data_IF_468230051424
#
_entry.id   IF_468230051424
#
_cell.length_a   1.000
_cell.length_b   1.000
_cell.length_c   1.000
_cell.angle_alpha   90.00
_cell.angle_beta   90.00
_cell.angle_gamma   90.00
#
_symmetry.space_group_name_H-M   'P 1'
#
loop_
_entity.id
_entity.type
_entity.pdbx_description
1 polymer ?
#
# COMPACT_ATOMS: atom_id res chain seq x y z
N UNK A 1 30.22 4.97 -9.65
CA UNK A 1 29.47 3.63 -9.77
C UNK A 1 27.61 4.48 -8.67
N UNK A 2 27.26 5.37 -10.00
CA UNK A 2 26.17 5.60 -9.49
C UNK A 2 25.13 4.77 -8.59
N UNK A 3 24.67 4.77 -7.51
CA UNK A 3 23.93 3.63 -6.96
C UNK A 3 22.66 3.66 -7.40
N UNK A 4 22.23 3.04 -8.15
CA UNK A 4 20.85 2.99 -8.85
C UNK A 4 19.87 3.50 -7.69
N UNK A 5 18.79 4.13 -7.44
CA UNK A 5 17.74 4.31 -6.66
C UNK A 5 16.77 3.32 -7.09
N UNK A 6 16.27 2.52 -5.47
CA UNK A 6 15.61 1.44 -5.86
C UNK A 6 14.33 1.94 -5.47
N UNK A 7 13.09 2.32 -6.56
CA UNK A 7 11.64 2.81 -6.20
C UNK A 7 11.11 2.28 -4.93
N UNK A 8 10.50 3.09 -4.18
CA UNK A 8 9.76 3.13 -2.81
C UNK A 8 8.79 1.91 -3.15
N UNK A 9 8.62 0.60 -2.68
CA UNK A 9 7.47 -0.32 -2.52
C UNK A 9 6.30 -0.17 -1.78
N UNK A 10 5.85 0.72 -1.90
CA UNK A 10 4.16 0.57 -0.97
C UNK A 10 3.11 0.02 -2.06
N UNK A 11 2.05 -0.27 -1.44
CA UNK A 11 0.98 -0.75 -1.92
C UNK A 11 -0.19 0.78 -1.77
N UNK A 12 -0.81 1.19 -2.47
CA UNK A 12 -2.04 2.52 -2.84
C UNK A 12 -2.81 1.40 -2.73
N UNK A 13 -3.99 2.15 -2.40
CA UNK A 13 -5.54 1.76 -2.87
C UNK A 13 -6.57 2.72 -2.88
N UNK A 14 -7.77 2.71 -3.36
CA UNK A 14 -8.69 3.74 -3.31
C UNK A 14 -9.55 2.75 -2.46
N UNK A 15 -10.59 3.18 -1.40
CA UNK A 15 -11.11 2.46 -0.66
C UNK A 15 -12.61 3.64 -1.17
N UNK A 16 -13.53 2.90 -1.95
CA UNK A 16 -14.60 3.16 -2.20
C UNK A 16 -15.98 2.30 -2.12
N UNK A 17 -17.44 2.80 -1.79
CA UNK A 17 -18.31 2.01 -1.84
C UNK A 17 -19.23 1.75 -2.87
N UNK A 18 -20.03 0.55 -2.95
CA UNK A 18 -20.28 0.62 -4.14
C UNK A 18 -20.94 1.04 -5.33
N UNK A 19 -21.30 2.43 -4.61
CA UNK A 19 -21.38 3.52 -5.89
C UNK A 19 -19.88 4.39 -6.46
N UNK A 20 -18.61 4.19 -6.03
CA UNK A 20 -17.76 4.32 -6.42
C UNK A 20 -17.36 5.49 -5.90
N UNK A 21 -17.61 6.11 -4.76
CA UNK A 21 -17.38 7.22 -3.74
C UNK A 21 -16.58 6.72 -3.23
N UNK A 22 -15.62 8.06 -3.07
CA UNK A 22 -13.82 7.89 -2.21
C UNK A 22 -14.51 7.82 -1.13
N UNK A 23 -14.04 6.61 -0.22
CA UNK A 23 -14.82 7.11 1.13
C UNK A 23 -13.19 7.17 2.29
N UNK A 24 -12.20 8.02 1.48
CA UNK A 24 -11.87 8.37 2.62
C UNK A 24 -11.22 10.26 2.00
N UNK A 25 -11.98 10.51 0.68
CA UNK A 25 -12.43 11.54 0.72
C UNK A 25 -13.37 12.68 2.01
N UNK A 26 -12.51 13.98 2.38
CA UNK A 26 -12.77 14.27 3.38
C UNK A 26 -14.07 15.08 2.92
N UNK A 27 -14.57 15.18 1.57
CA UNK A 27 -15.56 16.17 0.75
C UNK A 27 -16.80 15.22 0.46
N UNK A 28 -16.43 13.88 1.15
CA UNK A 28 -17.67 13.20 0.94
C UNK A 28 -18.20 12.72 2.63
N UNK A 29 -19.46 12.94 2.55
CA UNK A 29 -20.44 13.40 4.08
C UNK A 29 -19.82 12.05 4.77
N UNK A 30 -20.21 10.49 3.85
CA UNK A 30 -20.09 9.41 4.45
C UNK A 30 -18.73 8.64 4.75
N UNK A 31 -17.87 9.90 4.25
CA UNK A 31 -16.33 9.61 4.52
C UNK A 31 -15.99 8.53 6.14
N UNK A 32 -14.74 7.40 5.99
CA UNK A 32 -14.60 6.60 6.92
C UNK A 32 -13.50 6.80 8.13
N UNK A 33 -12.98 8.20 7.97
CA UNK A 33 -11.69 9.13 8.47
C UNK A 33 -12.38 8.96 10.09
N UNK A 34 -13.03 9.00 10.54
CA UNK A 34 -12.73 9.41 11.71
C UNK A 34 -13.39 7.66 12.46
N UNK A 35 -13.89 6.44 11.55
CA UNK A 35 -12.99 5.40 12.28
C UNK A 35 -11.52 5.14 12.48
N UNK A 36 -11.51 3.89 13.89
CA UNK A 36 -10.57 3.36 14.36
C UNK A 36 -9.84 2.12 13.02
N UNK A 37 -9.52 2.78 12.24
CA UNK A 37 -9.16 1.51 10.67
C UNK A 37 -8.04 1.24 11.24
N UNK A 38 -7.89 -0.82 11.39
CA UNK A 38 -6.34 -0.97 11.71
C UNK A 38 -5.99 -1.85 10.83
N UNK A 39 -4.81 -1.94 11.01
CA UNK A 39 -4.13 -3.25 9.77
C UNK A 39 -3.19 -4.60 10.83
N UNK A 40 -3.31 -5.64 10.66
CA UNK A 40 -3.04 -6.42 11.12
C UNK A 40 -2.13 -7.34 10.43
N UNK A 41 -0.72 -7.64 10.58
CA UNK A 41 0.30 -8.02 10.05
C UNK A 41 0.98 -9.03 10.44
N UNK A 42 1.77 -9.83 10.60
CA UNK A 42 2.55 -10.65 11.59
C UNK A 42 2.45 -10.80 12.98
N UNK A 43 1.14 -10.73 13.67
CA UNK A 43 0.28 -10.53 14.68
C UNK A 43 0.88 -9.18 15.14
N UNK A 44 0.84 -8.19 14.62
CA UNK A 44 1.24 -7.03 15.07
C UNK A 44 0.25 -6.32 14.42
N UNK A 45 -0.56 -5.63 15.19
CA UNK A 45 -1.43 -4.56 15.05
C UNK A 45 -0.90 -3.03 14.54
N UNK A 46 -1.20 -2.38 12.95
CA UNK A 46 -0.90 -1.23 13.18
C UNK A 46 -2.36 0.06 13.08
N UNK A 47 -2.16 0.66 13.61
CA UNK A 47 -3.13 1.47 13.66
C UNK A 47 -3.24 2.75 12.23
N UNK A 48 -4.08 3.06 11.33
CA UNK A 48 -4.05 4.24 10.40
C UNK A 48 -3.39 5.51 11.45
N UNK A 49 -2.97 6.12 10.71
CA UNK A 49 -2.21 7.56 11.24
C UNK A 49 -2.84 8.26 10.01
N UNK A 50 -2.99 9.45 10.15
CA UNK A 50 -3.80 11.02 8.89
C UNK A 50 -2.87 11.34 8.84
N UNK A 51 -1.49 10.97 8.47
CA UNK A 51 -0.23 11.78 7.73
C UNK A 51 0.67 11.78 6.75
N UNK A 52 0.60 12.53 5.85
CA UNK A 52 1.66 12.53 4.89
C UNK A 52 2.96 13.29 5.81
N UNK A 53 3.09 12.66 6.86
CA UNK A 53 4.59 12.33 7.22
C UNK A 53 5.25 11.89 6.73
N UNK A 54 5.84 12.32 5.22
CA UNK A 54 7.11 11.59 5.02
C UNK A 54 8.37 11.39 6.38
N UNK A 55 7.53 10.41 7.12
CA UNK A 55 8.40 9.97 7.85
C UNK A 55 9.95 9.70 6.97
N UNK A 56 10.45 11.05 6.73
CA UNK A 56 11.91 11.37 7.49
C UNK A 56 11.88 12.57 6.17
N UNK A 57 12.88 13.96 7.13
CA UNK A 57 13.56 14.70 6.43
C UNK A 57 15.24 13.63 6.59
N UNK A 58 14.77 12.99 6.17
CA UNK A 58 16.21 12.64 5.85
C UNK A 58 17.06 13.58 5.00
N UNK A 59 17.84 14.34 5.99
CA UNK A 59 18.63 15.10 5.25
C UNK A 59 19.94 14.70 4.44
N UNK A 60 19.63 13.08 4.57
CA UNK A 60 20.58 12.21 3.67
C UNK A 60 19.81 11.25 3.03
N UNK A 61 19.85 11.16 1.87
CA UNK A 61 19.45 9.47 1.17
C UNK A 61 19.73 8.51 2.06
N UNK A 62 18.19 8.04 1.33
CA UNK A 62 18.36 6.82 2.25
C UNK A 62 19.43 5.73 1.95
N UNK A 63 20.58 5.49 2.68
CA UNK A 63 21.57 3.71 2.56
C UNK A 63 20.99 2.85 2.70
N UNK A 64 20.81 2.35 2.25
CA UNK A 64 20.57 0.21 2.30
C UNK A 64 20.59 0.22 3.56
N UNK A 65 20.91 0.84 4.76
CA UNK A 65 21.04 0.17 6.11
C UNK A 65 19.59 0.95 6.55
N UNK A 66 19.35 1.78 6.31
CA UNK A 66 18.16 2.82 6.33
C UNK A 66 16.54 2.08 6.28
N UNK A 67 16.21 1.40 5.62
CA UNK A 67 14.89 1.25 5.06
C UNK A 67 14.45 0.26 5.64
N UNK A 68 13.20 0.61 6.97
CA UNK A 68 12.62 0.36 7.28
C UNK A 68 11.52 -0.49 6.51
N UNK A 69 11.67 -1.87 6.49
CA UNK A 69 10.81 -2.43 6.15
C UNK A 69 9.33 -2.83 5.63
N UNK A 70 8.72 -2.32 6.98
CA UNK A 70 7.32 -2.10 6.83
C UNK A 70 6.87 -0.51 7.33
N UNK A 71 5.97 0.43 7.30
CA UNK A 71 5.61 1.61 8.00
C UNK A 71 4.27 1.34 8.54
N UNK A 72 3.40 0.46 8.16
CA UNK A 72 2.06 0.09 8.73
C UNK A 72 1.16 0.51 8.00
N UNK A 73 -0.27 1.48 8.23
CA UNK A 73 -1.00 1.68 7.46
C UNK A 73 -1.15 3.77 7.90
N UNK A 74 -1.74 3.81 6.56
CA UNK A 74 -1.29 5.41 6.21
C UNK A 74 -2.39 5.88 5.31
N UNK A 75 -3.25 6.88 5.41
CA UNK A 75 -4.24 8.02 4.55
C UNK A 75 -2.95 8.64 4.05
N UNK A 76 -2.49 8.76 2.31
CA UNK A 76 -2.29 9.70 1.99
C UNK A 76 -3.15 10.30 1.36
N UNK A 77 -3.29 11.86 2.37
CA UNK A 77 -4.25 12.80 2.30
C UNK A 77 -4.15 13.39 0.80
N UNK A 78 -3.54 13.01 0.23
CA UNK A 78 -2.85 14.30 -1.32
C UNK A 78 -3.76 13.24 -2.58
N UNK A 79 -4.02 12.04 -2.50
CA UNK A 79 -4.94 11.59 -2.71
C UNK A 79 -5.85 11.00 -2.47
N UNK A 80 -6.31 10.86 -1.39
CA UNK A 80 -7.68 10.63 -0.54
C UNK A 80 -7.47 8.93 -0.85
N UNK A 81 -6.38 8.47 -0.48
CA UNK A 81 -5.67 6.68 -0.94
C UNK A 81 -5.69 6.25 0.64
N UNK A 82 -5.48 4.47 1.12
CA UNK A 82 -4.88 4.12 2.02
C UNK A 82 -3.01 3.45 1.31
N UNK A 83 -1.91 4.08 2.03
CA UNK A 83 -0.94 3.52 1.99
C UNK A 83 -0.74 2.27 2.90
N UNK A 84 -0.21 1.16 2.38
CA UNK A 84 0.56 0.55 2.98
C UNK A 84 1.86 -0.21 3.00
N UNK A 85 2.62 -0.11 4.13
CA UNK A 85 4.26 -1.01 4.28
C UNK A 85 5.18 0.29 3.68
N UNK A 86 6.32 -0.36 3.17
CA UNK A 86 7.57 0.03 2.62
C UNK A 86 8.09 -1.20 2.24
N UNK A 87 7.96 -1.92 1.48
CA UNK A 87 8.24 -3.39 1.02
C UNK A 87 9.68 -3.59 1.08
N UNK A 88 10.49 -4.62 1.53
CA UNK A 88 11.95 -4.89 1.44
C UNK A 88 11.85 -5.30 -0.23
N UNK A 89 12.47 -4.73 -1.15
CA UNK A 89 13.13 -5.09 -2.45
C UNK A 89 13.63 -6.27 -2.52
N UNK A 90 14.35 -6.67 -1.51
CA UNK A 90 15.23 -7.97 -1.57
C UNK A 90 14.68 -8.99 -1.40
N UNK A 91 13.07 -9.28 -1.21
CA UNK A 91 12.07 -10.03 -0.57
C UNK A 91 11.68 -10.62 -1.79
N UNK A 92 11.00 -11.33 -2.04
CA UNK A 92 10.26 -12.10 -2.72
C UNK A 92 9.19 -12.53 -1.96
N UNK A 93 7.61 -11.80 -2.18
CA UNK A 93 6.51 -12.01 -1.39
C UNK A 93 5.77 -12.93 -2.22
N UNK A 94 5.17 -13.98 -1.66
CA UNK A 94 4.36 -15.09 -2.31
C UNK A 94 2.97 -15.74 -0.68
N UNK A 95 2.00 -15.40 -1.34
CA UNK A 95 0.75 -15.01 -0.99
C UNK A 95 0.67 -14.84 0.71
N UNK A 96 1.93 -13.64 0.26
CA UNK A 96 1.65 -12.72 1.77
C UNK A 96 0.70 -11.85 1.86
N UNK A 97 -0.31 -12.02 2.99
CA UNK A 97 -1.38 -11.61 3.79
C UNK A 97 -1.52 -10.55 4.74
N UNK A 98 -2.56 -9.29 4.64
CA UNK A 98 -2.62 -9.00 6.22
C UNK A 98 -3.81 -8.33 5.89
N UNK A 99 -4.67 -8.17 7.23
CA UNK A 99 -6.09 -7.93 7.81
C UNK A 99 -6.21 -6.80 7.68
N UNK A 100 -7.22 -5.66 7.28
CA UNK A 100 -7.30 -4.52 7.15
C UNK A 100 -9.37 -4.44 8.31
N UNK A 101 -9.15 -3.96 9.60
CA UNK A 101 -10.20 -3.55 10.16
C UNK A 101 -10.61 -2.69 9.90
N UNK A 102 -12.00 -2.29 9.16
CA UNK A 102 -12.33 -1.15 9.20
C UNK A 102 -13.35 0.10 10.22
N UNK A 103 -13.00 -0.48 11.05
CA UNK A 103 -13.70 -0.19 12.58
C UNK A 103 -14.90 -0.03 12.67
N UNK A 104 -15.83 -0.70 11.93
CA UNK A 104 -17.58 -1.19 11.58
C UNK A 104 -17.95 -2.48 12.40
N UNK A 105 -16.82 -3.26 12.55
CA UNK A 105 -16.49 -4.52 13.10
C UNK A 105 -16.81 -5.44 11.12
N UNK A 106 -16.74 -5.05 9.83
CA UNK A 106 -16.09 -5.73 9.24
C UNK A 106 -14.65 -5.85 8.69
N UNK A 107 -14.25 -6.79 7.83
CA UNK A 107 -12.95 -7.20 8.01
C UNK A 107 -12.69 -7.13 6.32
N UNK A 108 -11.69 -7.03 6.01
CA UNK A 108 -11.03 -7.32 4.65
C UNK A 108 -9.52 -8.36 5.17
N UNK A 109 -9.38 -9.34 4.27
CA UNK A 109 -8.09 -10.18 3.88
C UNK A 109 -7.50 -9.56 2.47
N UNK A 110 -6.31 -8.97 2.64
CA UNK A 110 -5.41 -8.56 1.39
C UNK A 110 -4.50 -9.49 1.37
N UNK A 111 -4.39 -10.48 -0.01
CA UNK A 111 -3.09 -11.37 -0.01
C UNK A 111 -2.76 -10.76 -1.57
N UNK A 112 -1.39 -10.50 -1.16
CA UNK A 112 -0.55 -10.71 -2.31
C UNK A 112 0.46 -11.04 -2.55
N UNK A 113 1.21 -11.43 -3.99
CA UNK A 113 2.57 -12.02 -4.27
C UNK A 113 3.12 -10.73 -5.24
N UNK A 114 4.29 -10.65 -4.80
CA UNK A 114 5.23 -9.25 -5.38
C UNK A 114 6.59 -10.34 -5.47
N UNK A 115 7.59 -10.28 -6.86
CA UNK A 115 8.47 -10.34 -7.26
C UNK A 115 9.43 -9.53 -7.66
N UNK A 116 10.83 -9.37 -7.06
CA UNK A 116 11.27 -8.41 -7.86
C UNK A 116 12.06 -9.17 -8.57
N UNK A 117 11.84 -8.04 -9.89
CA UNK A 117 12.72 -8.29 -11.06
C UNK A 117 13.78 -7.68 -11.15
N UNK A 118 15.27 -8.02 -11.69
CA UNK A 118 16.19 -7.74 -11.66
C UNK A 118 15.91 -6.48 -12.59
N UNK A 119 16.53 -5.25 -12.34
CA UNK A 119 16.77 -4.13 -13.33
C UNK A 119 17.49 -4.32 -14.81
N UNK A 120 16.89 -3.91 -15.86
CA UNK A 120 16.93 -3.96 -17.33
C UNK A 120 17.48 -2.80 -17.76
N UNK A 121 18.93 -2.38 -17.46
CA UNK A 121 19.08 -1.24 -18.30
C UNK A 121 18.71 -1.20 -19.50
N UNK A 122 18.10 -2.18 -20.68
CA UNK A 122 18.11 -1.72 -22.03
C UNK A 122 16.46 -1.68 -22.07
N UNK A 123 15.65 -1.54 -21.12
CA UNK A 123 14.41 -1.75 -20.71
C UNK A 123 13.76 -0.31 -20.11
N UNK A 124 15.07 0.36 -18.96
CA UNK A 124 14.75 1.46 -17.99
C UNK A 124 13.98 1.31 -16.93
N UNK A 125 13.20 0.37 -16.41
CA UNK A 125 12.22 0.41 -15.72
C UNK A 125 12.00 -1.12 -15.11
N UNK A 126 12.52 -0.77 -13.43
CA UNK A 126 12.19 -1.80 -12.32
C UNK A 126 10.05 -1.95 -12.61
N UNK A 127 10.29 -3.22 -13.23
CA UNK A 127 9.15 -3.57 -13.03
C UNK A 127 9.14 -4.32 -11.45
N UNK A 128 7.88 -4.24 -10.49
CA UNK A 128 7.15 -5.66 -9.64
C UNK A 128 6.33 -6.20 -10.31
N UNK A 129 6.14 -7.51 -10.58
CA UNK A 129 5.22 -8.60 -11.10
C UNK A 129 4.47 -8.61 -9.51
N UNK A 130 3.29 -7.92 -9.04
CA UNK A 130 2.15 -7.88 -8.22
C UNK A 130 1.28 -8.73 -8.50
N UNK A 131 0.50 -9.19 -7.52
CA UNK A 131 -0.83 -9.98 -7.91
C UNK A 131 -1.36 -9.71 -6.45
N UNK A 132 -2.91 -9.27 -6.42
CA UNK A 132 -3.99 -8.94 -5.33
C UNK A 132 -5.05 -9.86 -5.49
N UNK A 133 -5.07 -10.33 -4.28
CA UNK A 133 -6.45 -10.71 -3.79
C UNK A 133 -7.16 -10.05 -2.47
N UNK A 134 -8.68 -9.83 -2.82
CA UNK A 134 -9.34 -9.66 -1.94
C UNK A 134 -10.18 -10.48 -1.07
N UNK A 135 -9.95 -11.10 0.12
CA UNK A 135 -10.95 -11.72 0.61
C UNK A 135 -11.20 -13.05 -0.21
N UNK A 136 -9.55 -13.17 -1.22
CA UNK A 136 -9.45 -14.64 -2.09
C UNK A 136 -9.85 -14.73 -3.26
N UNK A 137 -10.51 -13.23 -3.29
CA UNK A 137 -10.95 -13.01 -5.22
C UNK A 137 -9.84 -12.04 -5.87
N UNK A 138 -9.46 -12.33 -6.58
CA UNK A 138 -8.43 -11.73 -7.52
C UNK A 138 -8.59 -10.44 -7.80
N UNK A 139 -7.37 -9.33 -7.87
CA UNK A 139 -7.89 -8.31 -8.46
C UNK A 139 -7.54 -7.68 -9.76
N UNK A 140 -8.10 -7.77 -10.60
CA UNK A 140 -7.85 -7.76 -11.96
C UNK A 140 -7.21 -6.72 -12.44
N UNK A 141 -7.76 -5.23 -12.08
CA UNK A 141 -7.99 -3.68 -12.16
C UNK A 141 -6.61 -2.98 -11.57
N UNK A 142 -5.31 -3.94 -12.40
CA UNK A 142 -3.95 -3.28 -11.21
C UNK A 142 -3.13 -2.54 -12.58
N UNK A 143 -2.77 -1.28 -12.39
CA UNK A 143 -2.25 -0.19 -13.45
C UNK A 143 -0.56 -0.39 -12.25
N UNK A 144 0.21 -1.23 -12.90
CA UNK A 144 1.82 -0.32 -12.22
C UNK A 144 1.83 0.88 -12.77
N UNK A 145 2.56 1.80 -11.73
CA UNK A 145 2.48 2.78 -11.76
C UNK A 145 4.64 3.35 -11.72
N UNK A 146 4.97 4.05 -12.44
CA UNK A 146 6.45 4.48 -12.07
C UNK A 146 6.79 4.57 -10.57
N UNK A 147 5.82 4.73 -9.58
CA UNK A 147 5.75 4.65 -7.84
C UNK A 147 5.26 3.59 -7.44
N UNK A 148 5.00 2.46 -7.62
CA UNK A 148 4.84 1.06 -7.06
C UNK A 148 3.03 0.93 -7.91
N UNK A 149 2.78 -0.37 -6.95
CA UNK A 149 1.33 -1.16 -7.50
C UNK A 149 0.00 -0.29 -7.11
N UNK A 150 -0.75 0.24 -7.64
CA UNK A 150 -2.22 0.93 -7.25
C UNK A 150 -2.93 -0.21 -7.82
N UNK A 151 -4.20 -0.21 -6.84
CA UNK A 151 -5.51 -0.73 -6.89
C UNK A 151 -6.89 -0.31 -6.36
N UNK A 152 -7.84 -0.53 -6.57
CA UNK A 152 -9.58 -0.51 -5.90
C UNK A 152 -9.97 -1.18 -4.77
N UNK A 153 -10.20 -1.22 -3.59
CA UNK A 153 -10.60 -1.71 -2.79
C UNK A 153 -12.31 -1.64 -2.85
N UNK A 154 -13.06 -2.01 -3.29
CA UNK A 154 -14.52 -1.92 -3.16
C UNK A 154 -15.10 -2.40 -1.79
N UNK A 155 -15.21 -1.75 -0.75
CA UNK A 155 -16.13 -1.38 0.38
C UNK A 155 -17.63 -2.36 -0.08
N UNK A 156 -17.48 -3.10 0.75
CA UNK A 156 -19.71 -3.66 0.89
C UNK A 156 -19.97 -3.19 2.12
N UNK A 157 -19.93 -1.97 2.04
CA UNK A 157 -20.63 -1.06 3.19
C UNK A 157 -22.14 -1.07 3.47
#
# INVERSE_FOLDING_TARGET
MWLTDYPRSYIEFYVTDQDGNNLLDPAFSENILNRDITMEYNNTVYPRIDNDIEFYPIEEEPTKASYHPFNGLMTNTVNNTLKIGYFNQGTDYEQTSFTIDWGNGSKDVITFDQKSVPYDPDDGDLYANCRFWVNGRAVSDFKPFEDGPHFTIVLNM
#
